data_IF_025809999564
#
_entry.id   IF_025809999564
#
_cell.length_a   1.000
_cell.length_b   1.000
_cell.length_c   1.000
_cell.angle_alpha   90.00
_cell.angle_beta   90.00
_cell.angle_gamma   90.00
#
_symmetry.space_group_name_H-M   'P 1'
#
loop_
_entity.id
_entity.type
_entity.pdbx_description
1 polymer ?
#
# COMPACT_ATOMS: atom_id res chain seq x y z
N UNK A 1 88.17 -8.91 41.97
CA UNK A 1 87.25 -7.45 41.09
C UNK A 1 86.06 -7.86 40.23
N UNK A 2 86.38 -8.85 39.38
CA UNK A 2 85.42 -9.12 38.44
C UNK A 2 84.11 -9.63 39.04
N UNK A 3 83.87 -10.63 40.53
CA UNK A 3 82.20 -10.64 40.75
C UNK A 3 82.00 -9.64 41.76
N UNK A 4 82.42 -8.58 41.87
CA UNK A 4 81.59 -7.62 42.06
C UNK A 4 81.41 -6.50 41.17
N UNK A 5 81.55 -6.49 40.45
CA UNK A 5 81.40 -5.83 39.25
C UNK A 5 79.68 -6.89 38.33
N UNK A 6 80.22 -7.85 38.39
CA UNK A 6 79.10 -8.43 38.17
C UNK A 6 77.88 -8.57 39.03
N UNK A 7 77.47 -8.40 40.06
CA UNK A 7 77.09 -7.84 41.64
C UNK A 7 76.18 -7.19 41.36
N UNK A 8 77.15 -6.14 41.08
CA UNK A 8 76.32 -4.34 40.74
C UNK A 8 75.65 -4.11 39.75
N UNK A 9 76.20 -5.05 38.62
CA UNK A 9 75.21 -4.97 37.45
C UNK A 9 74.05 -5.79 37.51
N UNK A 10 74.16 -6.58 38.65
CA UNK A 10 72.60 -7.89 39.03
C UNK A 10 71.46 -6.56 39.66
N UNK A 11 72.59 -5.87 40.40
CA UNK A 11 71.58 -5.36 41.29
C UNK A 11 71.16 -3.73 40.67
N UNK A 12 71.85 -3.10 39.46
CA UNK A 12 71.42 -2.68 38.30
C UNK A 12 70.21 -2.54 37.43
N UNK A 13 70.36 -4.13 36.81
CA UNK A 13 69.65 -4.87 36.19
C UNK A 13 68.14 -5.03 37.28
N UNK A 14 68.29 -5.75 37.89
CA UNK A 14 67.13 -6.03 39.21
C UNK A 14 66.47 -4.49 38.87
N UNK A 15 67.37 -2.85 39.84
CA UNK A 15 67.12 -2.03 40.13
C UNK A 15 65.73 -1.18 38.84
N UNK A 16 66.68 -1.43 37.56
CA UNK A 16 65.99 -0.91 36.81
C UNK A 16 64.67 -1.68 36.11
N UNK A 17 64.70 -3.05 36.16
CA UNK A 17 63.42 -4.18 36.01
C UNK A 17 61.83 -3.43 36.89
N UNK A 18 62.52 -3.56 38.15
CA UNK A 18 61.65 -2.66 39.54
C UNK A 18 61.17 -1.75 38.77
N UNK A 19 61.97 -0.77 38.76
CA UNK A 19 61.43 0.66 37.78
C UNK A 19 60.99 0.36 37.00
N UNK A 20 61.27 -0.11 35.90
CA UNK A 20 60.06 -0.35 34.77
C UNK A 20 58.79 -0.70 35.13
N UNK A 21 58.95 -2.27 36.15
CA UNK A 21 57.42 -2.89 36.86
C UNK A 21 56.54 -1.79 37.21
N UNK A 22 57.33 -0.60 37.95
CA UNK A 22 56.28 0.18 39.04
C UNK A 22 55.66 1.25 38.00
N UNK A 23 56.25 1.72 36.79
CA UNK A 23 55.93 2.97 35.52
C UNK A 23 55.28 2.10 34.87
N UNK A 24 55.18 0.79 34.44
CA UNK A 24 54.19 -0.18 33.60
C UNK A 24 52.53 -0.23 34.73
N UNK A 25 52.65 -0.45 35.59
CA UNK A 25 51.51 -0.79 36.50
C UNK A 25 50.94 0.57 36.88
N UNK A 26 52.13 1.46 37.33
CA UNK A 26 51.26 2.94 37.12
C UNK A 26 50.32 3.37 36.24
N UNK A 27 51.18 3.02 34.82
CA UNK A 27 50.24 3.46 33.98
C UNK A 27 49.45 2.96 33.28
N UNK A 28 49.16 1.50 33.96
CA UNK A 28 48.04 0.65 34.05
C UNK A 28 46.98 1.12 34.56
N UNK A 29 47.03 1.15 35.96
CA UNK A 29 46.25 1.67 37.00
C UNK A 29 45.58 3.34 36.46
N UNK A 30 46.23 3.71 36.51
CA UNK A 30 45.82 5.19 35.11
C UNK A 30 44.49 5.26 33.99
N UNK A 31 44.87 4.15 33.32
CA UNK A 31 44.49 3.45 32.53
C UNK A 31 42.96 3.11 32.51
N UNK A 32 43.16 1.91 33.72
CA UNK A 32 41.55 1.45 34.22
C UNK A 32 40.62 2.37 35.01
N UNK A 33 41.60 3.51 36.05
CA UNK A 33 41.08 4.18 36.36
C UNK A 33 40.30 5.38 35.22
N UNK A 34 41.31 5.80 34.46
CA UNK A 34 40.07 6.68 32.98
C UNK A 34 39.02 5.83 32.53
N UNK A 35 39.24 4.23 32.56
CA UNK A 35 38.02 3.23 31.81
C UNK A 35 36.72 3.04 33.24
N UNK A 36 37.16 3.54 34.14
CA UNK A 36 36.39 3.31 35.56
C UNK A 36 35.66 4.97 34.91
N UNK A 37 36.15 5.90 35.00
CA UNK A 37 35.57 7.40 34.75
C UNK A 37 34.60 7.70 33.84
N UNK A 38 35.03 6.97 32.45
CA UNK A 38 34.51 6.90 31.46
C UNK A 38 32.97 6.27 31.46
N UNK A 39 32.45 5.81 32.79
CA UNK A 39 30.90 5.20 32.68
C UNK A 39 30.32 6.34 33.65
N UNK A 40 29.90 7.08 32.70
CA UNK A 40 29.22 8.68 33.24
C UNK A 40 27.88 8.11 33.83
N UNK A 41 27.76 7.74 34.68
CA UNK A 41 26.35 7.42 35.52
C UNK A 41 26.03 9.06 35.96
N UNK A 42 26.39 10.32 35.20
CA UNK A 42 25.79 11.31 35.66
C UNK A 42 25.28 11.77 34.40
N UNK A 43 25.57 11.30 33.65
CA UNK A 43 25.00 11.48 32.39
C UNK A 43 23.12 10.38 32.47
N UNK A 44 23.45 9.16 32.94
CA UNK A 44 22.09 8.70 33.04
C UNK A 44 21.67 8.90 34.25
N UNK A 45 21.72 9.42 35.27
CA UNK A 45 20.83 10.15 35.92
C UNK A 45 20.35 11.08 35.66
N UNK A 46 21.09 11.86 34.74
CA UNK A 46 20.04 12.75 33.90
C UNK A 46 19.33 12.69 33.30
N UNK A 47 19.30 11.49 32.07
CA UNK A 47 18.22 11.14 31.61
C UNK A 47 16.91 10.37 32.46
N UNK A 48 17.35 9.31 33.41
CA UNK A 48 16.20 9.23 34.50
C UNK A 48 15.43 10.38 35.09
N UNK A 49 16.35 11.35 35.06
CA UNK A 49 14.94 12.35 35.94
C UNK A 49 14.31 13.32 34.55
N UNK A 50 14.90 13.15 33.81
CA UNK A 50 13.91 13.87 32.23
C UNK A 50 12.90 12.74 31.92
N UNK A 51 12.91 11.29 32.35
CA UNK A 51 12.62 10.46 31.79
C UNK A 51 10.79 10.47 33.25
N UNK A 52 11.57 10.45 34.58
CA UNK A 52 10.50 10.64 35.53
C UNK A 52 9.44 12.15 35.20
N UNK A 53 9.88 13.09 34.38
CA UNK A 53 9.24 14.00 34.34
C UNK A 53 7.82 13.60 33.15
N UNK A 54 8.21 12.72 32.66
CA UNK A 54 7.42 12.37 31.38
C UNK A 54 6.05 11.50 32.33
N UNK A 55 5.73 11.37 34.09
CA UNK A 55 5.17 10.76 34.43
C UNK A 55 4.11 9.46 33.88
N UNK A 56 5.58 8.32 33.91
CA UNK A 56 4.88 7.30 33.05
C UNK A 56 4.23 6.06 34.20
N UNK A 57 3.42 5.22 33.69
CA UNK A 57 2.47 4.42 33.89
C UNK A 57 2.66 3.45 32.66
N UNK A 58 1.92 2.01 33.91
CA UNK A 58 1.45 1.20 33.31
C UNK A 58 2.77 0.31 32.91
N UNK A 59 2.51 -0.36 31.30
CA UNK A 59 3.82 -1.00 31.01
C UNK A 59 5.06 -0.20 30.67
N UNK A 60 4.69 1.52 29.99
CA UNK A 60 6.00 2.08 30.40
C UNK A 60 6.66 2.24 31.32
N UNK A 61 5.97 2.15 32.77
CA UNK A 61 6.83 2.38 34.14
C UNK A 61 7.44 0.99 34.68
N UNK A 62 6.68 -0.27 33.81
CA UNK A 62 7.36 -1.42 34.94
C UNK A 62 8.47 -1.73 33.87
N UNK A 63 9.02 -1.04 32.62
CA UNK A 63 10.14 -1.13 31.88
C UNK A 63 11.42 -0.28 32.20
N UNK A 64 10.28 1.36 32.34
CA UNK A 64 11.45 2.29 33.25
C UNK A 64 12.00 1.84 34.47
N UNK A 65 11.22 1.21 35.41
CA UNK A 65 11.51 0.63 36.84
C UNK A 65 12.06 -0.33 36.91
N UNK A 66 12.81 -1.20 35.27
CA UNK A 66 13.18 -1.82 35.48
C UNK A 66 15.18 -1.31 35.58
N UNK A 67 14.77 -0.90 34.35
CA UNK A 67 16.10 0.17 34.35
C UNK A 67 16.41 1.03 34.87
N UNK A 68 15.83 1.79 35.63
CA UNK A 68 16.12 2.27 36.95
C UNK A 68 17.11 1.33 37.87
N UNK A 69 16.40 0.37 38.27
CA UNK A 69 16.68 -0.68 39.16
C UNK A 69 17.93 -1.15 38.60
N UNK A 70 18.12 -1.43 37.47
CA UNK A 70 19.42 -2.00 36.96
C UNK A 70 20.65 -0.47 37.14
N UNK A 71 20.43 0.99 37.17
CA UNK A 71 21.48 1.78 37.26
C UNK A 71 21.35 1.89 38.77
N UNK A 72 20.55 2.03 39.72
CA UNK A 72 21.02 1.73 41.19
C UNK A 72 22.21 1.12 41.29
N UNK A 73 22.02 -0.31 40.81
CA UNK A 73 22.71 -1.71 40.92
C UNK A 73 24.33 -1.69 40.23
N UNK A 74 24.04 -0.56 38.91
CA UNK A 74 25.32 0.05 38.68
C UNK A 74 26.24 1.16 39.64
N UNK A 75 25.13 1.71 39.32
CA UNK A 75 25.98 3.12 40.67
C UNK A 75 25.84 2.61 42.34
N UNK A 76 25.36 2.13 42.77
CA UNK A 76 25.76 1.67 44.12
C UNK A 76 26.83 0.54 44.48
N UNK A 77 25.76 -0.55 43.51
CA UNK A 77 27.47 -1.71 43.97
C UNK A 77 28.45 -1.96 43.40
N UNK A 78 28.18 -1.99 41.89
CA UNK A 78 29.26 -2.36 40.96
C UNK A 78 30.34 -1.50 40.64
N UNK A 79 30.07 -0.09 40.71
CA UNK A 79 31.31 1.14 40.56
C UNK A 79 31.59 1.02 42.17
N UNK A 80 31.01 0.55 43.62
CA UNK A 80 31.40 0.64 44.19
C UNK A 80 32.52 -0.35 44.63
N UNK A 81 32.22 -1.65 43.80
CA UNK A 81 32.95 -2.84 43.83
C UNK A 81 34.97 -2.48 42.96
N UNK A 82 34.02 -2.16 41.59
CA UNK A 82 35.31 -1.19 41.11
C UNK A 82 36.46 -0.34 41.41
N UNK A 83 35.21 0.39 42.25
CA UNK A 83 37.13 1.50 43.12
C UNK A 83 37.54 0.37 43.98
N UNK A 84 36.75 -0.23 44.80
CA UNK A 84 37.30 -1.41 46.05
C UNK A 84 38.58 -2.02 45.47
N UNK A 85 38.67 -2.35 44.27
CA UNK A 85 39.41 -3.37 43.25
C UNK A 85 40.46 -2.81 42.85
N UNK A 86 40.38 -1.35 42.46
CA UNK A 86 41.34 -0.37 41.78
C UNK A 86 42.06 0.11 43.30
N UNK A 87 41.49 0.41 44.47
CA UNK A 87 42.50 1.00 45.57
C UNK A 87 43.14 -0.60 45.82
N UNK A 88 42.40 -2.13 45.83
CA UNK A 88 43.72 -2.94 46.10
C UNK A 88 44.68 -3.23 45.22
N UNK A 89 44.13 -3.07 43.83
CA UNK A 89 45.30 -2.88 42.91
C UNK A 89 46.62 -1.85 42.95
N UNK A 90 46.13 -0.65 43.41
CA UNK A 90 46.96 0.04 43.76
C UNK A 90 47.95 -0.21 44.84
N UNK A 91 47.25 -0.47 46.11
CA UNK A 91 48.04 -1.31 47.42
C UNK A 91 49.10 -2.26 47.36
N UNK A 92 48.28 -3.50 46.13
CA UNK A 92 49.47 -4.37 46.06
C UNK A 92 50.39 -3.83 44.47
N UNK A 93 50.05 -3.00 44.08
CA UNK A 93 51.27 -2.09 43.67
C UNK A 93 52.17 -1.48 43.86
N UNK A 94 51.69 -0.51 44.94
CA UNK A 94 52.80 0.12 46.18
C UNK A 94 53.45 -0.87 46.74
N UNK A 95 53.01 -2.26 47.21
CA UNK A 95 53.84 -3.21 47.85
C UNK A 95 54.87 -4.24 46.97
N UNK A 96 55.22 -3.26 46.08
CA UNK A 96 55.82 -4.05 45.01
C UNK A 96 55.30 -6.13 44.62
N UNK A 97 54.06 -6.16 44.72
CA UNK A 97 53.42 -7.85 44.53
C UNK A 97 52.72 -7.68 43.41
N UNK A 98 53.90 -7.24 42.39
CA UNK A 98 53.54 -7.44 40.88
C UNK A 98 52.54 -8.43 40.02
N UNK A 99 52.72 -9.80 41.02
CA UNK A 99 52.47 -11.24 40.75
C UNK A 99 50.81 -10.54 40.59
N UNK A 100 50.07 -10.03 41.97
CA UNK A 100 49.40 -10.08 42.23
C UNK A 100 48.52 -9.07 41.87
N UNK A 101 49.18 -7.96 41.28
CA UNK A 101 48.61 -6.46 40.87
C UNK A 101 47.84 -7.12 39.67
N UNK A 102 48.91 -7.88 39.15
CA UNK A 102 48.71 -8.55 37.43
C UNK A 102 47.27 -9.46 37.74
N UNK A 103 46.89 -9.97 38.47
CA UNK A 103 45.89 -10.84 39.00
C UNK A 103 44.41 -9.64 39.21
N UNK A 104 44.76 -9.17 40.30
CA UNK A 104 43.78 -8.17 40.12
C UNK A 104 43.08 -6.96 39.29
N UNK A 105 44.99 -6.70 38.21
CA UNK A 105 44.45 -5.93 37.15
C UNK A 105 43.42 -6.72 35.78
N UNK A 106 43.38 -8.06 36.04
CA UNK A 106 42.75 -8.76 34.70
C UNK A 106 40.96 -9.27 35.82
N UNK A 107 40.92 -9.51 36.92
CA UNK A 107 39.75 -9.00 37.27
C UNK A 107 38.87 -7.81 37.15
N UNK A 108 39.74 -6.84 37.62
CA UNK A 108 39.50 -5.61 37.12
C UNK A 108 38.82 -4.92 36.10
N UNK A 109 39.44 -5.60 34.98
CA UNK A 109 39.70 -5.29 33.33
C UNK A 109 38.05 -6.14 33.42
N UNK A 110 38.16 -7.30 33.56
CA UNK A 110 36.73 -8.13 33.08
C UNK A 110 35.59 -7.50 34.28
N UNK A 111 35.80 -6.81 35.07
CA UNK A 111 34.66 -6.42 35.55
C UNK A 111 34.36 -5.07 35.26
N UNK A 112 35.54 -4.05 34.41
CA UNK A 112 35.08 -2.75 33.88
C UNK A 112 34.40 -3.20 32.72
N UNK A 113 35.02 -4.39 32.08
CA UNK A 113 34.22 -4.68 30.39
C UNK A 113 32.46 -4.92 30.84
N UNK A 114 32.23 -5.64 32.08
CA UNK A 114 30.74 -6.45 32.40
C UNK A 114 30.09 -4.98 32.74
N UNK A 115 30.79 -3.80 33.42
CA UNK A 115 29.96 -2.37 34.07
C UNK A 115 29.67 -1.69 32.91
N UNK A 116 30.67 -1.70 31.81
CA UNK A 116 30.29 -0.83 30.64
C UNK A 116 29.02 -1.36 29.78
N UNK A 117 29.54 -3.02 29.44
CA UNK A 117 28.00 -3.67 29.04
C UNK A 117 26.78 -3.04 29.45
N UNK A 118 26.78 -3.41 30.55
CA UNK A 118 25.34 -2.34 31.44
C UNK A 118 25.05 -1.12 31.37
N UNK A 119 26.20 -0.61 31.57
CA UNK A 119 25.52 0.96 30.92
C UNK A 119 25.57 1.53 29.55
N UNK A 120 25.80 0.86 28.49
CA UNK A 120 25.91 0.48 27.76
C UNK A 120 24.13 0.43 27.29
N UNK A 121 23.55 -0.71 27.80
CA UNK A 121 22.38 -1.50 27.48
C UNK A 121 21.35 -0.58 28.49
N UNK A 122 21.70 -0.19 29.36
CA UNK A 122 20.76 0.92 30.03
C UNK A 122 20.68 2.13 29.53
N UNK A 123 22.07 2.81 29.00
CA UNK A 123 22.10 4.08 28.07
C UNK A 123 20.85 3.67 26.70
N UNK A 124 21.27 2.88 26.38
CA UNK A 124 20.40 2.70 25.03
C UNK A 124 18.78 2.40 24.90
N UNK A 125 18.55 1.99 26.20
CA UNK A 125 17.47 1.05 26.26
C UNK A 125 16.53 2.97 26.95
N UNK A 126 17.52 3.77 28.07
CA UNK A 126 16.50 5.07 27.94
C UNK A 126 16.08 6.07 27.13
N UNK A 127 17.27 6.03 26.18
CA UNK A 127 17.34 6.66 25.02
C UNK A 127 15.99 6.46 23.53
N UNK A 128 15.57 4.91 23.97
CA UNK A 128 14.73 4.00 23.55
C UNK A 128 13.18 4.81 23.48
N UNK A 129 12.99 4.84 25.00
CA UNK A 129 12.16 5.34 25.77
C UNK A 129 11.84 6.81 25.71
N UNK A 130 12.70 7.38 25.05
CA UNK A 130 12.31 8.81 24.78
C UNK A 130 12.17 8.81 23.42
N UNK A 131 13.19 8.05 22.07
CA UNK A 131 12.58 8.48 21.28
C UNK A 131 11.01 7.80 21.21
N UNK A 132 11.12 6.65 21.39
CA UNK A 132 9.39 6.45 21.04
C UNK A 132 8.59 7.39 21.49
N UNK A 133 8.98 8.17 22.76
CA UNK A 133 7.64 9.20 23.32
C UNK A 133 7.83 10.15 22.05
N UNK A 134 8.74 10.69 21.85
CA UNK A 134 9.06 11.52 20.60
C UNK A 134 8.48 11.21 19.54
N UNK A 135 8.24 10.35 18.76
CA UNK A 135 8.09 9.61 17.64
C UNK A 135 6.38 9.47 17.90
N UNK A 136 5.77 9.05 19.13
CA UNK A 136 4.64 8.71 19.21
C UNK A 136 4.27 10.13 19.13
N UNK A 137 4.76 11.40 20.22
CA UNK A 137 3.84 12.88 19.76
C UNK A 137 4.20 13.43 18.33
N UNK A 138 4.45 13.35 17.82
CA UNK A 138 5.15 13.63 16.42
C UNK A 138 4.22 12.96 15.12
N UNK A 139 4.04 11.93 15.27
CA UNK A 139 2.89 10.87 14.75
C UNK A 139 1.69 12.01 15.29
N UNK A 140 1.38 11.54 16.36
CA UNK A 140 0.04 12.07 16.77
C UNK A 140 -0.06 13.78 15.70
N UNK A 141 0.37 14.30 15.60
CA UNK A 141 0.68 16.14 15.35
C UNK A 141 0.09 16.06 13.84
N UNK A 142 0.68 14.87 13.44
CA UNK A 142 0.70 14.75 11.89
C UNK A 142 -0.91 14.21 11.52
N UNK A 143 -1.15 12.87 12.50
CA UNK A 143 -2.50 12.28 11.99
C UNK A 143 -3.13 13.10 12.17
N UNK A 144 -3.53 14.27 13.66
CA UNK A 144 -4.58 15.34 13.48
C UNK A 144 -4.73 16.20 12.54
N UNK A 145 -3.35 16.54 11.84
CA UNK A 145 -3.50 17.57 10.28
C UNK A 145 -4.11 16.73 9.52
N UNK A 146 -3.94 15.63 9.13
CA UNK A 146 -4.44 14.61 8.27
C UNK A 146 -5.90 14.81 8.69
N UNK A 147 -6.48 14.35 10.12
CA UNK A 147 -7.51 13.68 10.43
C UNK A 147 -8.76 15.36 9.91
N UNK A 148 -7.96 16.29 10.30
CA UNK A 148 -8.56 17.83 10.09
C UNK A 148 -8.47 18.03 8.45
N UNK A 149 -7.71 18.01 7.51
CA UNK A 149 -8.37 17.89 5.91
C UNK A 149 -8.69 17.01 5.50
N UNK A 150 -8.77 16.08 6.17
CA UNK A 150 -10.00 14.70 5.60
C UNK A 150 -11.09 14.97 6.28
N UNK A 151 -11.65 15.47 7.21
CA UNK A 151 -12.34 15.91 7.89
C UNK A 151 -14.04 17.18 7.28
N UNK A 152 -12.30 18.43 6.94
CA UNK A 152 -13.23 19.63 6.13
C UNK A 152 -13.19 18.90 4.62
N UNK A 153 -12.95 18.24 4.00
CA UNK A 153 -12.91 17.74 2.75
C UNK A 153 -14.08 16.97 2.89
N UNK A 154 -14.26 16.07 3.69
CA UNK A 154 -15.95 15.36 3.75
C UNK A 154 -16.81 16.34 3.77
N UNK A 155 -16.98 16.78 4.91
CA UNK A 155 -18.01 18.03 5.34
C UNK A 155 -18.04 19.23 4.18
N UNK A 156 -17.35 19.93 3.90
CA UNK A 156 -17.36 20.89 2.43
C UNK A 156 -17.64 20.25 1.33
N UNK A 157 -17.49 19.07 0.88
CA UNK A 157 -17.76 18.42 -0.80
C UNK A 157 -18.65 17.32 -0.25
N UNK A 158 -19.92 17.29 0.50
CA UNK A 158 -20.19 16.33 1.04
C UNK A 158 -21.14 15.62 -0.57
N UNK A 159 -21.52 16.17 -1.13
CA UNK A 159 -22.00 16.49 -2.71
C UNK A 159 -21.01 15.32 -3.37
N UNK A 160 -19.98 15.06 -3.31
CA UNK A 160 -18.59 14.15 -4.04
C UNK A 160 -18.95 13.08 -3.69
N UNK A 161 -19.33 13.20 -2.31
CA UNK A 161 -19.22 12.03 -2.11
C UNK A 161 -20.47 10.68 -2.15
N UNK A 162 -21.52 11.47 -2.21
CA UNK A 162 -22.70 11.11 -2.64
C UNK A 162 -23.67 9.81 -1.47
N UNK A 163 -23.79 8.42 -1.63
CA UNK A 163 -24.61 7.64 -0.59
C UNK A 163 -23.25 6.95 0.11
N UNK A 164 -22.22 7.28 -0.10
CA UNK A 164 -21.28 6.61 0.79
C UNK A 164 -20.49 7.76 2.27
N UNK A 165 -21.09 9.29 1.77
CA UNK A 165 -21.11 10.52 2.63
C UNK A 165 -21.13 10.08 4.33
N UNK A 166 -22.32 9.08 4.96
CA UNK A 166 -22.69 8.41 5.90
C UNK A 166 -21.65 8.03 6.66
N UNK A 167 -21.26 6.85 5.88
CA UNK A 167 -20.62 6.11 5.87
C UNK A 167 -19.14 6.92 6.47
N UNK A 168 -18.16 7.98 5.83
CA UNK A 168 -17.42 8.43 5.96
C UNK A 168 -17.52 9.06 7.06
N UNK A 169 -18.95 10.11 7.65
CA UNK A 169 -18.59 10.62 8.58
C UNK A 169 -18.73 9.72 9.92
N UNK A 170 -19.14 8.72 10.45
CA UNK A 170 -19.33 7.52 10.55
C UNK A 170 -18.06 7.00 11.18
N UNK A 171 -16.86 6.95 10.42
CA UNK A 171 -15.58 6.45 10.14
C UNK A 171 -14.90 7.55 10.92
N UNK A 172 -15.27 8.93 10.49
CA UNK A 172 -14.86 10.44 11.35
C UNK A 172 -14.76 10.20 12.79
N UNK A 173 -16.15 9.83 12.99
CA UNK A 173 -16.62 9.77 14.48
C UNK A 173 -15.82 8.60 15.31
N UNK A 174 -15.57 7.69 14.48
CA UNK A 174 -14.73 6.32 15.34
C UNK A 174 -13.00 6.82 15.60
N UNK A 175 -12.64 7.37 14.62
CA UNK A 175 -11.31 8.23 14.45
C UNK A 175 -11.56 8.70 15.58
N UNK A 176 -12.21 10.00 15.89
CA UNK A 176 -12.46 11.06 16.97
C UNK A 176 -12.27 10.59 18.64
N UNK A 177 -12.93 9.32 18.70
CA UNK A 177 -13.14 8.64 19.95
C UNK A 177 -12.08 7.64 19.69
N UNK A 178 -11.04 7.30 19.08
CA UNK A 178 -9.55 6.78 19.22
C UNK A 178 -8.61 7.64 19.28
N UNK A 179 -8.74 8.95 18.79
CA UNK A 179 -8.00 10.08 19.76
C UNK A 179 -7.78 10.56 20.58
N UNK A 180 -9.19 10.29 21.28
CA UNK A 180 -9.83 10.94 22.83
C UNK A 180 -9.13 9.47 23.70
N UNK A 181 -9.30 8.21 23.15
CA UNK A 181 -9.21 7.22 23.86
C UNK A 181 -7.16 7.15 23.68
N UNK A 182 -6.42 7.68 22.68
CA UNK A 182 -4.69 7.57 23.53
C UNK A 182 -4.61 9.06 23.68
N UNK A 183 -5.05 9.98 23.38
CA UNK A 183 -5.30 11.06 24.49
C UNK A 183 -5.28 10.98 25.86
N UNK A 184 -6.16 9.55 26.75
CA UNK A 184 -6.42 9.81 28.32
C UNK A 184 -5.06 8.58 28.24
N UNK A 185 -4.55 7.60 27.42
CA UNK A 185 -3.53 6.69 27.59
C UNK A 185 -2.61 7.53 27.62
N UNK A 186 -1.80 8.73 26.96
CA UNK A 186 -1.17 9.62 26.98
C UNK A 186 -0.20 10.21 28.47
N UNK A 187 -2.15 10.63 28.51
CA UNK A 187 -2.43 11.56 29.82
C UNK A 187 -2.18 10.64 31.35
N UNK A 188 -2.50 9.55 30.91
CA UNK A 188 -2.16 8.52 32.27
C UNK A 188 -0.85 7.84 32.31
N UNK A 189 0.08 8.29 31.42
CA UNK A 189 1.49 7.97 30.88
C UNK A 189 1.61 6.68 30.46
N UNK A 190 1.17 5.70 30.23
CA UNK A 190 1.06 4.69 29.36
C UNK A 190 1.83 5.03 27.88
N UNK A 191 2.77 5.07 27.65
CA UNK A 191 3.14 5.25 26.25
C UNK A 191 3.19 4.19 25.70
N UNK A 192 3.39 3.02 25.86
CA UNK A 192 3.13 1.65 25.26
C UNK A 192 2.33 1.24 24.79
N UNK A 193 1.18 1.07 25.52
CA UNK A 193 -0.17 0.88 25.20
C UNK A 193 -0.82 2.23 24.03
N UNK A 194 0.00 2.83 23.90
CA UNK A 194 -0.54 4.38 23.23
C UNK A 194 -0.15 4.09 21.76
N UNK A 195 0.90 3.44 21.80
CA UNK A 195 1.74 2.91 20.39
C UNK A 195 0.92 1.91 19.66
N UNK A 196 0.30 1.09 20.06
CA UNK A 196 -0.72 0.07 19.51
C UNK A 196 -1.78 0.51 19.04
N UNK A 197 -2.45 1.61 19.63
CA UNK A 197 -3.22 2.41 19.47
C UNK A 197 -3.22 3.24 18.03
N UNK A 198 -2.11 4.43 18.65
CA UNK A 198 -1.50 5.01 17.61
C UNK A 198 -1.17 4.20 16.40
N UNK A 199 -1.07 3.03 15.97
CA UNK A 199 -0.41 2.28 14.72
C UNK A 199 -2.18 2.13 14.24
N UNK A 200 -2.91 1.50 15.41
CA UNK A 200 -4.44 1.44 14.21
C UNK A 200 -5.04 2.89 13.73
N UNK A 201 -5.02 3.58 15.00
CA UNK A 201 -5.53 4.97 14.01
C UNK A 201 -4.75 5.19 12.92
N UNK A 202 -3.57 5.37 12.61
CA UNK A 202 -2.47 5.32 11.10
C UNK A 202 -3.05 4.76 10.30
N UNK A 203 -3.07 3.51 10.44
CA UNK A 203 -3.49 2.24 9.66
C UNK A 203 -5.40 2.82 9.33
N UNK A 204 -6.32 3.27 10.31
CA UNK A 204 -7.40 3.94 10.32
C UNK A 204 -7.64 5.09 8.98
N UNK A 205 -6.47 5.98 9.25
CA UNK A 205 -6.58 7.32 8.65
C UNK A 205 -6.00 7.05 7.37
N UNK A 206 -4.91 6.23 7.21
CA UNK A 206 -4.53 5.98 5.46
C UNK A 206 -5.71 4.79 4.67
N UNK A 207 -6.90 4.77 5.46
CA UNK A 207 -7.27 3.88 4.84
C UNK A 207 -8.55 5.00 4.27
N UNK A 208 -8.98 5.87 5.46
CA UNK A 208 -9.94 7.13 5.39
C UNK A 208 -9.24 8.34 4.52
N UNK A 209 -7.86 8.39 3.71
CA UNK A 209 -7.22 9.20 3.11
C UNK A 209 -7.47 8.75 1.91
N UNK A 210 -7.11 7.34 1.66
CA UNK A 210 -7.43 6.47 0.15
C UNK A 210 -8.72 6.82 -0.06
N UNK A 211 -9.86 6.67 0.46
CA UNK A 211 -11.21 6.65 0.21
C UNK A 211 -11.31 8.01 -0.05
N UNK A 212 -11.24 9.13 0.54
CA UNK A 212 -11.33 10.30 0.06
C UNK A 212 -11.01 11.10 -0.81
N UNK A 213 -9.83 10.62 -1.28
CA UNK A 213 -8.75 10.07 -2.37
C UNK A 213 -9.61 9.68 -4.04
N UNK A 214 -9.86 8.57 -3.62
CA UNK A 214 -10.60 7.40 -4.73
C UNK A 214 -12.06 7.72 -4.65
N UNK A 215 -12.63 7.81 -3.90
CA UNK A 215 -14.34 7.28 -3.82
C UNK A 215 -14.50 8.82 -5.03
N UNK A 216 -14.40 10.29 -4.88
CA UNK A 216 -15.24 10.83 -5.45
C UNK A 216 -14.95 10.61 -6.99
N UNK A 217 -13.93 10.29 -7.97
CA UNK A 217 -14.53 9.59 -8.93
C UNK A 217 -14.93 8.51 -9.67
N UNK A 218 -14.90 7.54 -8.73
CA UNK A 218 -15.86 5.98 -8.78
C UNK A 218 -17.40 6.84 -8.38
N UNK A 219 -17.83 8.03 -7.41
CA UNK A 219 -18.88 7.98 -7.51
C UNK A 219 -19.77 8.81 -8.58
N UNK A 220 -19.02 9.58 -9.19
CA UNK A 220 -19.17 10.56 -10.39
C UNK A 220 -19.53 9.86 -11.53
N UNK A 221 -19.22 8.76 -11.66
CA UNK A 221 -18.99 7.96 -12.82
C UNK A 221 -20.75 7.02 -12.35
N UNK A 222 -20.81 6.58 -11.61
CA UNK A 222 -21.74 5.81 -10.95
C UNK A 222 -23.04 6.84 -10.80
N UNK A 223 -22.92 7.94 -10.32
CA UNK A 223 -24.25 8.91 -10.16
C UNK A 223 -24.38 9.90 -11.52
N UNK A 224 -23.28 10.06 -12.47
CA UNK A 224 -23.68 10.96 -13.59
C UNK A 224 -23.42 10.57 -14.55
N UNK A 225 -22.12 9.52 -14.87
CA UNK A 225 -21.92 9.01 -16.13
C UNK A 225 -22.62 7.94 -16.73
N UNK A 226 -23.00 6.53 -16.02
CA UNK A 226 -23.34 5.57 -16.36
C UNK A 226 -24.88 5.89 -16.64
N UNK A 227 -25.37 6.28 -15.74
CA UNK A 227 -26.66 6.50 -15.79
C UNK A 227 -27.04 7.82 -17.26
N UNK A 228 -26.26 8.70 -17.52
CA UNK A 228 -26.66 9.70 -18.72
C UNK A 228 -25.76 8.61 -19.89
N UNK A 229 -24.78 7.91 -20.02
CA UNK A 229 -24.70 6.91 -21.08
C UNK A 229 -25.82 5.80 -21.28
N UNK A 230 -26.65 5.02 -19.60
CA UNK A 230 -27.96 4.69 -20.48
C UNK A 230 -28.69 5.01 -20.89
N UNK A 231 -28.91 5.92 -20.52
CA UNK A 231 -30.02 6.91 -20.82
C UNK A 231 -29.35 7.10 -22.54
N UNK A 232 -28.57 7.88 -23.19
CA UNK A 232 -28.28 8.08 -24.75
C UNK A 232 -28.17 6.51 -25.15
N UNK A 233 -27.72 5.36 -24.71
CA UNK A 233 -27.96 4.28 -25.20
C UNK A 233 -29.93 3.85 -25.34
N UNK A 234 -30.45 3.99 -24.42
CA UNK A 234 -31.74 3.51 -24.53
C UNK A 234 -32.38 4.58 -25.91
N UNK A 235 -31.92 5.81 -25.90
CA UNK A 235 -32.66 6.74 -26.93
C UNK A 235 -32.42 6.66 -28.11
N UNK A 236 -31.13 6.56 -28.38
CA UNK A 236 -30.35 5.83 -29.59
C UNK A 236 -30.91 4.25 -30.09
N UNK A 237 -30.81 3.42 -28.80
CA UNK A 237 -31.82 2.23 -29.50
C UNK A 237 -33.20 2.57 -29.95
N UNK A 238 -34.10 3.03 -29.57
CA UNK A 238 -35.14 4.02 -29.74
C UNK A 238 -35.03 4.52 -31.24
N UNK A 239 -34.55 5.04 -31.63
CA UNK A 239 -33.92 5.91 -32.42
C UNK A 239 -34.00 5.22 -33.70
N UNK A 240 -32.73 3.73 -33.50
CA UNK A 240 -32.61 3.19 -34.65
C UNK A 240 -33.41 2.00 -34.89
N UNK A 241 -34.42 1.42 -33.85
CA UNK A 241 -35.25 0.78 -33.86
C UNK A 241 -36.76 1.18 -34.40
N UNK A 242 -36.69 2.41 -34.95
CA UNK A 242 -37.58 3.30 -34.98
C UNK A 242 -37.35 3.47 -37.05
N UNK A 243 -36.07 3.50 -37.00
CA UNK A 243 -35.23 3.59 -38.51
C UNK A 243 -35.44 2.08 -39.33
N UNK A 244 -35.63 1.26 -38.60
CA UNK A 244 -35.68 -0.03 -38.72
C UNK A 244 -34.49 -1.32 -39.05
N UNK A 245 -33.53 -0.38 -37.79
CA UNK A 245 -32.63 -1.74 -37.74
C UNK A 245 -32.79 -3.17 -36.95
N UNK A 246 -31.90 -3.89 -37.28
CA UNK A 246 -32.20 -5.26 -36.55
C UNK A 246 -31.28 -5.68 -36.00
N UNK A 247 -31.39 -5.77 -34.30
CA UNK A 247 -30.65 -6.08 -33.33
C UNK A 247 -30.45 -7.65 -33.46
N UNK A 248 -29.49 -8.29 -33.45
CA UNK A 248 -29.32 -10.04 -32.75
C UNK A 248 -29.54 -9.90 -31.31
N UNK A 249 -28.64 -9.04 -30.62
CA UNK A 249 -28.83 -9.07 -29.40
C UNK A 249 -29.63 -7.94 -28.27
N UNK A 250 -30.10 -8.45 -27.31
CA UNK A 250 -31.02 -7.67 -26.49
C UNK A 250 -30.60 -6.91 -25.70
N UNK A 251 -30.37 -5.36 -26.30
CA UNK A 251 -30.04 -4.46 -25.59
C UNK A 251 -30.93 -3.97 -24.79
N UNK A 252 -32.62 -3.70 -25.00
CA UNK A 252 -32.82 -3.46 -23.36
C UNK A 252 -32.62 -5.10 -22.23
N UNK A 253 -32.34 -5.37 -22.26
CA UNK A 253 -32.22 -6.92 -21.49
C UNK A 253 -30.26 -6.29 -20.73
N UNK A 254 -29.98 -6.10 -21.61
CA UNK A 254 -28.06 -5.78 -21.03
C UNK A 254 -28.97 -3.96 -20.64
N UNK A 255 -29.36 -3.43 -20.90
CA UNK A 255 -29.57 -2.04 -19.69
C UNK A 255 -30.07 -2.33 -18.69
N UNK A 256 -31.26 -3.98 -18.25
CA UNK A 256 -31.79 -3.90 -17.29
C UNK A 256 -30.64 -4.79 -15.99
N UNK A 257 -29.83 -5.52 -16.86
CA UNK A 257 -28.67 -6.17 -15.71
C UNK A 257 -27.56 -4.91 -15.61
N UNK A 258 -27.02 -4.06 -16.68
CA UNK A 258 -26.14 -3.30 -15.70
C UNK A 258 -26.84 -1.92 -15.04
N UNK A 259 -28.65 -1.73 -14.76
CA UNK A 259 -28.82 -0.86 -13.83
C UNK A 259 -28.84 -1.65 -12.76
N UNK A 260 -28.99 -3.31 -12.28
CA UNK A 260 -28.70 -4.34 -11.85
C UNK A 260 -27.36 -4.12 -10.69
N UNK A 261 -26.44 -3.95 -11.29
CA UNK A 261 -24.92 -4.30 -11.50
C UNK A 261 -24.76 -2.79 -10.94
N UNK A 262 -25.21 -1.34 -11.35
CA UNK A 262 -25.27 -0.48 -10.51
C UNK A 262 -25.90 -0.11 -9.33
N UNK A 263 -26.80 -0.77 -8.99
CA UNK A 263 -27.29 -1.14 -7.42
C UNK A 263 -25.76 -2.06 -6.39
N UNK A 264 -25.82 -2.49 -7.11
CA UNK A 264 -25.01 -4.05 -6.37
C UNK A 264 -23.52 -2.34 -6.31
N UNK A 265 -23.27 -2.12 -7.14
CA UNK A 265 -21.67 -1.31 -6.82
C UNK A 265 -21.82 0.31 -5.93
N UNK A 266 -23.86 0.20 -5.80
CA UNK A 266 -24.15 1.49 -4.75
C UNK A 266 -24.13 1.09 -3.22
N UNK A 267 -24.13 -0.69 -2.84
CA UNK A 267 -24.16 -0.82 -2.15
C UNK A 267 -22.81 -1.34 -1.59
N UNK A 268 -21.66 -1.22 -2.03
CA UNK A 268 -20.01 -1.68 -2.17
C UNK A 268 -19.81 -0.27 -2.13
N UNK A 269 -20.29 0.67 -2.34
CA UNK A 269 -19.90 2.09 -2.56
C UNK A 269 -20.42 2.53 -0.95
N UNK A 270 -21.48 2.66 -0.40
CA UNK A 270 -22.21 2.06 0.83
C UNK A 270 -20.85 2.05 2.38
N UNK A 271 -20.40 0.87 1.83
CA UNK A 271 -19.57 0.41 2.80
C UNK A 271 -17.90 0.65 2.38
N UNK A 272 -17.91 1.96 1.78
CA UNK A 272 -16.43 2.59 1.80
C UNK A 272 -15.44 0.85 0.95
N UNK A 273 -16.00 0.29 0.35
CA UNK A 273 -14.69 -0.54 -0.05
C UNK A 273 -14.15 0.19 -1.87
N UNK A 274 -13.38 0.47 -1.33
CA UNK A 274 -13.10 1.12 -2.93
C UNK A 274 -12.42 0.35 -3.95
N UNK A 275 -11.71 -0.71 -3.31
CA UNK A 275 -11.57 -2.32 -4.61
C UNK A 275 -12.94 -2.23 -4.90
N UNK A 276 -13.80 -2.58 -4.29
CA UNK A 276 -14.99 -3.60 -5.15
C UNK A 276 -15.91 -2.67 -5.80
N UNK A 277 -16.06 -1.69 -5.45
CA UNK A 277 -16.45 -0.26 -5.96
C UNK A 277 -15.92 0.22 -7.40
N UNK A 278 -14.43 -0.01 -7.48
CA UNK A 278 -13.94 -0.16 -8.82
C UNK A 278 -13.75 -1.20 -9.88
N UNK A 279 -13.76 -2.50 -9.08
CA UNK A 279 -14.31 -3.65 -9.65
C UNK A 279 -15.30 -3.76 -10.48
N UNK A 280 -16.75 -3.48 -9.63
CA UNK A 280 -17.96 -3.18 -10.32
C UNK A 280 -18.17 -2.11 -11.13
N UNK A 281 -17.76 -0.93 -11.12
CA UNK A 281 -17.86 0.32 -12.26
C UNK A 281 -17.29 -0.25 -13.57
N UNK A 282 -15.78 -0.96 -13.32
CA UNK A 282 -14.94 -1.17 -14.79
C UNK A 282 -16.06 -2.70 -15.34
N UNK A 283 -16.27 -3.55 -14.55
CA UNK A 283 -17.55 -3.96 -15.14
C UNK A 283 -18.69 -3.69 -16.12
N UNK A 284 -19.20 -2.97 -15.31
CA UNK A 284 -20.59 -1.65 -15.86
C UNK A 284 -20.01 -0.65 -17.27
N UNK A 285 -18.60 -0.44 -17.16
CA UNK A 285 -18.10 0.33 -18.07
C UNK A 285 -17.88 -0.70 -19.47
N UNK A 286 -17.10 -2.09 -19.35
CA UNK A 286 -17.34 -2.98 -20.15
C UNK A 286 -18.59 -3.09 -20.83
N UNK A 287 -19.51 -3.41 -20.21
CA UNK A 287 -20.87 -4.03 -20.52
C UNK A 287 -21.76 -2.75 -21.49
N UNK A 288 -21.54 -1.41 -20.97
CA UNK A 288 -21.92 -0.28 -21.80
C UNK A 288 -20.86 -0.14 -22.93
N UNK A 289 -19.62 -0.36 -23.05
CA UNK A 289 -18.59 -0.37 -24.31
C UNK A 289 -19.35 -1.40 -25.17
N UNK A 290 -19.64 -2.60 -24.59
CA UNK A 290 -20.33 -3.89 -25.75
C UNK A 290 -21.74 -3.58 -26.18
N UNK A 291 -22.55 -2.16 -25.33
CA UNK A 291 -23.57 -2.22 -25.70
C UNK A 291 -23.34 -1.17 -27.39
N UNK A 292 -22.45 -0.25 -26.97
CA UNK A 292 -22.15 0.90 -28.18
C UNK A 292 -21.43 0.04 -29.38
N UNK A 293 -20.81 -0.96 -29.05
CA UNK A 293 -19.78 -1.86 -29.79
C UNK A 293 -20.94 -2.73 -31.12
N UNK A 294 -21.83 -3.21 -30.24
CA UNK A 294 -23.19 -4.23 -30.91
C UNK A 294 -24.02 -2.98 -31.53
N UNK A 295 -24.21 -1.56 -31.20
CA UNK A 295 -25.30 -0.27 -32.28
C UNK A 295 -24.15 0.35 -33.27
N UNK A 296 -22.96 0.26 -33.04
CA UNK A 296 -22.53 0.85 -34.19
C UNK A 296 -22.02 -0.60 -35.48
N UNK A 297 -21.68 -1.66 -34.76
CA UNK A 297 -21.73 -2.62 -35.98
C UNK A 297 -23.08 -2.83 -36.75
N UNK A 298 -24.34 -2.49 -35.93
CA UNK A 298 -25.42 -2.82 -36.99
C UNK A 298 -25.36 -1.38 -37.49
N UNK A 299 -25.06 -0.35 -37.23
CA UNK A 299 -25.17 1.06 -38.07
C UNK A 299 -23.78 0.98 -39.06
N UNK A 300 -22.88 0.30 -38.88
CA UNK A 300 -21.94 0.24 -40.13
C UNK A 300 -22.51 -1.02 -40.87
N UNK A 301 -22.93 -1.89 -40.40
CA UNK A 301 -23.46 -3.21 -41.60
C UNK A 301 -24.44 -2.01 -42.63
N UNK A 302 -25.73 -1.87 -41.66
CA UNK A 302 -26.88 -0.99 -42.87
C UNK A 302 -26.30 -0.09 -43.96
N UNK A 303 -24.84 0.97 -43.45
CA UNK A 303 -24.10 1.47 -44.66
C UNK A 303 -23.84 0.81 -45.71
N UNK A 304 -22.78 -0.33 -45.34
CA UNK A 304 -22.88 -1.42 -46.38
C UNK A 304 -23.49 -1.91 -47.29
N UNK A 305 -25.17 -2.15 -46.79
CA UNK A 305 -26.02 -2.87 -47.64
C UNK A 305 -26.99 -1.60 -48.14
N UNK A 306 -27.29 -0.33 -47.79
CA UNK A 306 -27.25 0.74 -48.49
C UNK A 306 -26.82 1.18 -49.60
N UNK A 307 -24.73 0.74 -49.35
CA UNK A 307 -24.42 0.98 -50.38
C UNK A 307 -23.96 0.11 -51.69
N UNK A 308 -24.49 -0.87 -51.40
CA UNK A 308 -24.53 -1.93 -52.30
C UNK A 308 -25.83 -2.50 -53.26
N UNK A 309 -26.74 -1.75 -52.21
CA UNK A 309 -28.58 -1.92 -52.72
C UNK A 309 -28.60 -1.79 -54.40
N UNK A 310 -27.77 -0.33 -54.46
CA UNK A 310 -28.70 -0.11 -56.14
C UNK A 310 -27.98 -0.82 -56.60
N UNK A 311 -26.37 -1.21 -56.81
CA UNK A 311 -25.25 -2.00 -57.54
C UNK A 311 -26.36 -3.47 -57.88
N UNK A 312 -26.39 -4.12 -56.48
CA UNK A 312 -27.22 -5.28 -56.74
C UNK A 312 -28.51 -5.49 -57.64
N UNK A 313 -29.26 -4.31 -56.99
CA UNK A 313 -30.29 -3.87 -57.90
C UNK A 313 -30.17 -3.47 -59.76
N UNK A 314 -28.99 -3.03 -59.67
CA UNK A 314 -28.82 -3.01 -61.13
C UNK A 314 -28.38 -5.00 -61.84
N UNK A 315 -27.68 -5.30 -60.78
CA UNK A 315 -27.30 -6.38 -61.53
C UNK A 315 -28.58 -7.58 -61.36
N UNK A 316 -29.78 -7.57 -60.46
CA UNK A 316 -30.93 -8.08 -60.74
C UNK A 316 -31.54 -8.18 -62.30
N UNK A 317 -31.73 -6.31 -62.41
CA UNK A 317 -32.65 -5.84 -63.87
C UNK A 317 -31.60 -6.48 -65.11
N UNK A 318 -30.37 -6.16 -64.74
CA UNK A 318 -29.70 -7.14 -65.98
C UNK A 318 -29.41 -8.59 -66.29
N UNK A 319 -29.48 -9.11 -65.16
CA UNK A 319 -29.86 -10.68 -65.25
C UNK A 319 -31.21 -11.14 -65.75
N UNK A 320 -32.20 -10.01 -65.32
CA UNK A 320 -33.58 -10.81 -65.51
C UNK A 320 -33.87 -9.90 -67.00
N UNK A 321 -33.02 -9.32 -67.79
CA UNK A 321 -33.15 -8.65 -69.08
C UNK A 321 -32.71 -9.99 -70.22
N UNK A 322 -31.00 -9.92 -69.33
CA UNK A 322 -30.19 -11.23 -70.41
C UNK A 322 -31.16 -12.55 -70.29
N UNK A 323 -31.64 -12.88 -69.09
CA UNK A 323 -32.88 -13.87 -68.83
C UNK A 323 -34.33 -14.01 -70.46
N UNK A 324 -34.12 -13.20 -70.25
CA UNK A 324 -35.32 -12.68 -71.25
C UNK A 324 -35.00 -12.99 -72.48
N UNK A 325 -34.04 -12.00 -72.85
CA UNK A 325 -33.31 -12.71 -74.39
C UNK A 325 -33.02 -13.78 -74.73
N UNK A 326 -32.10 -14.28 -73.87
CA UNK A 326 -32.11 -15.78 -73.39
C UNK A 326 -33.19 -16.70 -74.08
N UNK A 327 -34.17 -16.54 -73.69
CA UNK A 327 -35.78 -17.26 -73.35
C UNK A 327 -36.33 -17.29 -74.94
N UNK A 328 -35.99 -15.85 -75.43
CA UNK A 328 -36.63 -15.66 -76.96
C UNK A 328 -35.84 -16.21 -77.76
N UNK A 329 -34.74 -16.43 -77.54
CA UNK A 329 -33.57 -16.42 -78.79
C UNK A 329 -33.63 -17.67 -78.80
N UNK A 330 -33.76 -18.86 -77.51
CA UNK A 330 -33.82 -19.88 -77.45
C UNK A 330 -35.43 -20.32 -78.37
N UNK A 331 -36.44 -19.64 -77.97
CA UNK A 331 -37.97 -19.62 -78.63
C UNK A 331 -37.71 -19.90 -79.75
N UNK A 332 -36.88 -18.86 -80.48
CA UNK A 332 -36.84 -18.54 -81.99
C UNK A 332 -35.77 -19.69 -82.52
N UNK A 333 -34.85 -20.56 -82.00
CA UNK A 333 -33.72 -21.18 -82.39
C UNK A 333 -34.72 -22.66 -82.56
N UNK A 334 -35.65 -22.93 -81.34
CA UNK A 334 -36.65 -24.20 -81.57
C UNK A 334 -37.36 -23.93 -82.61
N UNK A 335 -37.69 -22.79 -83.39
CA UNK A 335 -39.02 -23.08 -84.28
C UNK A 335 -37.80 -23.37 -85.72
N UNK A 336 -36.63 -23.26 -85.66
CA UNK A 336 -35.67 -24.16 -86.68
C UNK A 336 -34.46 -24.92 -87.07
N UNK A 337 -34.59 -25.37 -85.35
CA UNK A 337 -33.69 -26.61 -84.86
C UNK A 337 -34.09 -27.16 -83.21
N UNK A 338 -33.45 -28.31 -83.71
CA UNK A 338 -33.89 -29.66 -82.25
C UNK A 338 -33.38 -29.25 -81.38
N UNK A 339 -33.42 -28.51 -79.72
CA UNK A 339 -32.68 -28.43 -78.79
C UNK A 339 -32.63 -29.63 -78.09
N UNK A 340 -31.61 -30.24 -78.01
CA UNK A 340 -31.32 -31.57 -77.27
C UNK A 340 -31.07 -32.07 -75.72
N UNK A 341 -30.43 -30.68 -75.31
CA UNK A 341 -29.82 -30.38 -73.80
C UNK A 341 -30.72 -29.77 -72.84
N UNK A 342 -31.69 -29.81 -73.15
CA UNK A 342 -33.02 -29.33 -72.14
C UNK A 342 -32.29 -27.50 -71.71
N UNK A 343 -32.50 -27.09 -72.79
CA UNK A 343 -31.70 -26.05 -73.04
C UNK A 343 -32.74 -24.96 -72.99
N UNK A 344 -33.89 -24.90 -73.15
CA UNK A 344 -35.22 -24.25 -72.56
C UNK A 344 -35.81 -24.40 -71.15
N UNK A 345 -35.18 -25.87 -70.53
CA UNK A 345 -35.90 -26.26 -69.00
C UNK A 345 -34.69 -25.54 -68.34
N UNK A 346 -33.23 -25.67 -68.61
CA UNK A 346 -32.78 -24.50 -67.58
C UNK A 346 -32.70 -22.94 -67.90
N UNK A 347 -33.32 -22.19 -68.92
CA UNK A 347 -33.58 -21.11 -69.05
C UNK A 347 -34.73 -20.81 -68.08
N UNK A 348 -35.51 -21.89 -68.16
CA UNK A 348 -36.92 -21.53 -67.45
C UNK A 348 -36.54 -22.00 -65.84
N UNK A 349 -36.11 -22.34 -65.20
CA UNK A 349 -35.56 -22.86 -63.87
C UNK A 349 -34.58 -21.69 -63.51
N UNK A 350 -33.24 -20.97 -64.42
CA UNK A 350 -33.12 -19.96 -64.18
C UNK A 350 -33.84 -18.76 -64.04
N UNK A 351 -34.92 -18.61 -64.93
CA UNK A 351 -35.71 -17.45 -64.77
C UNK A 351 -36.63 -17.41 -63.35
N UNK A 352 -37.11 -19.02 -62.61
CA UNK A 352 -37.85 -19.28 -61.67
C UNK A 352 -37.11 -19.08 -60.80
N UNK A 353 -35.27 -18.91 -60.46
CA UNK A 353 -34.75 -18.50 -59.65
C UNK A 353 -34.39 -17.02 -59.73
N UNK A 354 -33.95 -16.77 -60.57
CA UNK A 354 -34.18 -15.05 -60.62
C UNK A 354 -35.55 -14.06 -60.18
N UNK A 355 -36.35 -14.99 -60.38
CA UNK A 355 -37.96 -13.89 -59.97
C UNK A 355 -38.27 -14.22 -58.45
N UNK A 356 -36.80 -15.35 -57.78
CA UNK A 356 -37.11 -15.63 -56.68
C UNK A 356 -36.12 -14.94 -55.35
N UNK A 357 -35.15 -14.34 -56.26
CA UNK A 357 -33.76 -13.35 -55.87
C UNK A 357 -34.49 -12.29 -55.71
N UNK A 358 -35.50 -11.63 -57.03
CA UNK A 358 -35.96 -10.53 -57.03
C UNK A 358 -37.07 -10.15 -55.89
N UNK A 359 -38.44 -11.19 -56.13
CA UNK A 359 -39.33 -11.20 -54.65
C UNK A 359 -38.19 -11.33 -53.50
N UNK A 360 -37.31 -11.57 -53.08
CA UNK A 360 -36.40 -11.46 -51.62
C UNK A 360 -35.85 -10.13 -51.49
N UNK A 361 -35.61 -9.34 -52.78
CA UNK A 361 -34.78 -8.08 -52.98
C UNK A 361 -36.16 -7.31 -52.41
N UNK A 362 -37.15 -7.11 -53.11
CA UNK A 362 -38.32 -6.49 -53.00
C UNK A 362 -38.48 -6.49 -51.08
N UNK A 363 -38.62 -7.74 -50.72
CA UNK A 363 -38.98 -8.11 -49.39
C UNK A 363 -38.11 -7.03 -48.26
N UNK A 364 -36.89 -6.90 -48.13
CA UNK A 364 -35.45 -6.84 -47.52
C UNK A 364 -35.14 -5.33 -47.56
N UNK A 365 -35.49 -4.68 -48.82
CA UNK A 365 -35.37 -3.10 -48.82
C UNK A 365 -37.53 -2.56 -49.12
#
# INVERSE_FOLDING_TARGET
MIWFFVIVVIIVVAAGGVWWLQHYFQTRIKNLDAQVEAIDVGALSSQIRSIEQLKLTGDSLATFSKWERAFDQLNDDDLADLQKILLDLEDQAKRFRFDHAQKIAKVLEAKIDTARQQYDLISQALQDIRHDEADNRSKMLQLRDDYQVSRKTILAKSFVFGDAQPALEQQLQQLAELFQKIDQINNDGDHQAAKSEIKQLSDEMAALRRQVKELPPLVNEQVNEFPAQINEIEHGYRQLTTAHYVFTDDIPGMVEDVNEKMADANTALKSLDVDATEAANSEIEAEIDKMYAIMEKEMQARKRVDAAAPDLRQFIDHALRQNRELQTELDHLNQSYTLNHNEIKIAKDLKTQLDSIDANYIKDT
#
